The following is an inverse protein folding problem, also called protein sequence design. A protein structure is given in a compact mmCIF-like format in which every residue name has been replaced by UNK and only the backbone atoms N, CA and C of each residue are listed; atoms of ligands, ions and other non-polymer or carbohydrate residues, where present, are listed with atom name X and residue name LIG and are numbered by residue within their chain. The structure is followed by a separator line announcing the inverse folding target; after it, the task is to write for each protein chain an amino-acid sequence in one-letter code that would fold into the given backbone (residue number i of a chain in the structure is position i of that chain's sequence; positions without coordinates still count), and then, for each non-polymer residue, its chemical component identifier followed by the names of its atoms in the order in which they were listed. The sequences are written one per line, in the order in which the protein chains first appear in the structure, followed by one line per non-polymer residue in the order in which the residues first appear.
data_IF_668927690988
#
_entry.id   IF_668927690988
#
_cell.length_a   1.000
_cell.length_b   1.000
_cell.length_c   1.000
_cell.angle_alpha   90.00
_cell.angle_beta   90.00
_cell.angle_gamma   90.00
#
_symmetry.space_group_name_H-M   'P 1'
#
loop_
_entity.id
_entity.type
_entity.pdbx_description
1 polymer ?
#
# COMPACT_ATOMS: atom_id res chain seq x y z
N UNK A 1 18.27 -17.42 3.15
CA UNK A 1 18.08 -16.55 4.09
C UNK A 1 16.56 -16.55 4.67
N UNK A 2 16.34 -16.13 6.04
CA UNK A 2 15.46 -16.21 6.30
C UNK A 2 14.61 -15.23 6.09
N UNK A 3 13.21 -15.15 6.45
CA UNK A 3 12.68 -14.34 5.99
C UNK A 3 12.73 -12.86 6.71
N UNK A 4 13.30 -12.67 7.86
CA UNK A 4 13.52 -11.59 8.69
C UNK A 4 14.32 -10.55 7.69
N UNK A 5 15.75 -11.38 7.53
CA UNK A 5 17.44 -10.71 6.70
C UNK A 5 16.60 -10.38 5.44
N UNK A 6 15.56 -11.12 4.69
CA UNK A 6 15.06 -10.39 3.41
C UNK A 6 14.11 -9.70 3.12
N UNK A 7 13.18 -9.74 3.88
CA UNK A 7 12.47 -8.47 4.74
C UNK A 7 13.33 -6.95 4.67
N UNK A 8 14.28 -7.63 5.93
CA UNK A 8 15.50 -6.17 5.73
C UNK A 8 16.09 -5.79 4.64
N UNK A 9 16.59 -6.65 3.83
CA UNK A 9 16.80 -6.30 2.63
C UNK A 9 16.40 -5.73 1.75
N UNK A 10 14.96 -6.11 1.27
CA UNK A 10 14.18 -5.30 0.75
C UNK A 10 13.76 -3.69 1.22
N UNK A 11 13.89 -4.09 2.44
CA UNK A 11 13.13 -2.60 3.12
C UNK A 11 14.92 -1.08 3.17
N UNK A 12 15.76 -1.98 2.71
CA UNK A 12 16.86 -1.27 3.05
C UNK A 12 16.71 -0.35 1.13
N UNK A 13 16.67 -1.69 0.44
CA UNK A 13 17.11 -1.06 -1.32
C UNK A 13 15.92 -0.68 -1.84
N UNK A 14 14.64 -0.09 -0.33
CA UNK A 14 13.38 0.56 -0.83
C UNK A 14 13.62 1.91 -0.34
N UNK A 15 14.25 2.08 0.79
CA UNK A 15 14.70 3.43 1.35
C UNK A 15 15.60 4.09 0.58
N UNK A 16 16.35 3.59 -0.08
CA UNK A 16 17.68 3.49 -0.64
C UNK A 16 17.12 4.45 -1.92
N UNK A 17 16.64 3.36 -2.57
CA UNK A 17 15.65 4.18 -3.98
C UNK A 17 14.61 5.09 -3.65
N UNK A 18 13.93 5.55 -2.47
CA UNK A 18 13.07 6.68 -2.08
C UNK A 18 14.32 7.90 -2.00
N UNK A 19 15.23 7.67 -1.36
CA UNK A 19 16.61 8.95 -1.25
C UNK A 19 16.52 9.21 -1.99
N UNK A 20 17.74 8.59 -3.34
CA UNK A 20 17.71 8.29 -4.69
C UNK A 20 16.35 8.95 -5.08
N UNK A 21 14.99 9.04 -5.61
CA UNK A 21 14.33 9.62 -6.06
C UNK A 21 13.84 10.68 -5.54
N UNK A 22 13.94 10.86 -4.27
CA UNK A 22 13.91 12.05 -3.58
C UNK A 22 15.04 13.25 -3.81
N UNK A 23 16.35 12.75 -3.61
CA UNK A 23 17.05 13.68 -4.57
C UNK A 23 17.47 14.41 -5.64
N UNK A 24 16.96 13.30 -6.83
CA UNK A 24 16.44 13.53 -8.06
C UNK A 24 15.15 14.37 -8.23
N UNK A 25 13.83 14.37 -7.74
CA UNK A 25 12.47 14.61 -7.97
C UNK A 25 12.04 16.00 -7.18
N UNK A 26 12.40 16.02 -5.60
CA UNK A 26 11.96 16.93 -4.60
C UNK A 26 13.28 17.49 -4.49
N UNK A 27 13.15 19.08 -5.11
CA UNK A 27 14.70 20.04 -4.86
C UNK A 27 14.20 20.41 -3.49
N UNK A 28 15.14 20.93 -2.53
CA UNK A 28 14.91 21.32 -1.67
C UNK A 28 15.00 22.68 -1.16
N UNK A 29 15.04 23.27 -2.25
CA UNK A 29 14.60 24.70 -2.57
C UNK A 29 13.39 25.32 -2.04
N UNK A 30 12.34 24.63 -2.99
CA UNK A 30 10.60 24.43 -2.89
C UNK A 30 10.30 23.86 -1.19
N UNK A 31 9.48 24.52 -0.86
CA UNK A 31 8.58 24.18 0.22
C UNK A 31 7.92 23.16 0.03
N UNK A 32 6.76 22.75 -0.66
CA UNK A 32 6.33 22.01 -1.18
C UNK A 32 7.05 20.63 -1.29
N UNK A 33 8.26 20.53 -2.36
CA UNK A 33 9.07 19.11 -1.91
C UNK A 33 9.78 18.82 -0.96
N UNK A 34 9.51 19.95 0.13
CA UNK A 34 10.54 19.55 1.55
C UNK A 34 9.29 19.10 2.18
N UNK A 35 8.00 19.48 2.09
CA UNK A 35 6.83 18.69 2.75
C UNK A 35 6.49 17.33 2.12
N UNK A 36 6.54 17.58 1.19
CA UNK A 36 6.39 16.28 0.33
C UNK A 36 7.59 14.85 0.93
N UNK A 37 8.80 15.34 1.23
CA UNK A 37 9.75 14.94 1.51
C UNK A 37 9.56 14.55 3.05
N UNK A 38 9.07 15.17 4.21
CA UNK A 38 8.74 15.40 4.97
C UNK A 38 7.67 14.09 5.36
N UNK A 39 6.59 13.97 4.65
CA UNK A 39 5.59 12.78 4.62
C UNK A 39 6.53 11.67 4.06
N UNK A 40 7.25 12.11 2.87
CA UNK A 40 7.73 10.12 2.37
C UNK A 40 8.86 9.75 3.03
N UNK A 41 9.58 10.37 4.24
CA UNK A 41 10.24 10.12 4.90
C UNK A 41 9.75 9.71 6.04
N UNK A 42 8.96 10.04 6.48
CA UNK A 42 8.28 9.52 7.82
C UNK A 42 8.29 8.63 8.43
N UNK A 43 8.88 7.78 7.94
CA UNK A 43 8.66 6.08 8.02
C UNK A 43 7.80 5.04 7.55
N UNK A 44 7.36 3.82 8.40
CA UNK A 44 6.25 3.47 7.68
C UNK A 44 6.95 1.74 7.56
N UNK A 45 6.16 0.67 6.97
CA UNK A 45 6.70 -0.66 6.74
C UNK A 45 7.22 -0.67 5.56
N UNK A 46 6.75 0.24 4.77
CA UNK A 46 7.23 0.08 3.10
C UNK A 46 6.62 -1.25 2.47
N UNK A 47 5.31 -1.97 2.69
CA UNK A 47 5.20 -2.95 2.59
C UNK A 47 5.18 -3.16 0.79
N UNK A 48 4.05 -2.27 0.39
CA UNK A 48 4.67 -1.79 -1.23
C UNK A 48 5.27 -1.76 -2.04
N UNK A 49 7.11 -1.07 -1.81
CA UNK A 49 7.71 -1.08 -2.09
C UNK A 49 8.61 -2.50 -2.02
N UNK A 50 8.17 -3.04 -0.67
CA UNK A 50 8.82 -4.85 -0.66
C UNK A 50 8.13 -5.46 -1.34
N UNK A 51 6.93 -5.33 -1.98
CA UNK A 51 6.02 -6.35 -2.65
C UNK A 51 6.54 -6.11 -4.24
N UNK A 52 6.88 -4.70 -4.55
CA UNK A 52 7.70 -4.71 -6.08
C UNK A 52 8.71 -5.54 -6.03
N UNK A 53 9.58 -5.35 -5.22
CA UNK A 53 11.21 -5.52 -4.90
C UNK A 53 11.35 -7.29 -4.61
N UNK A 54 10.22 -8.08 -3.87
CA UNK A 54 9.92 -9.19 -3.54
C UNK A 54 9.60 -10.13 -5.00
N UNK A 55 8.77 -9.01 -5.72
CA UNK A 55 7.77 -10.29 -7.21
C UNK A 55 8.80 -10.00 -8.44
N UNK A 56 9.62 -8.96 -7.88
CA UNK A 56 10.67 -8.73 -9.31
C UNK A 56 11.45 -9.74 -9.13
N UNK A 57 12.45 -9.81 -7.90
CA UNK A 57 13.50 -10.93 -7.75
C UNK A 57 13.23 -12.84 -7.76
N UNK A 58 11.39 -12.57 -7.39
CA UNK A 58 11.09 -14.03 -7.21
C UNK A 58 11.02 -14.19 -8.76
N UNK A 59 10.82 -13.37 -9.42
CA UNK A 59 10.70 -13.65 -10.83
C UNK A 59 11.77 -13.70 -11.92
N UNK A 60 12.97 -13.56 -11.38
CA UNK A 60 14.27 -12.73 -11.87
C UNK A 60 14.31 -12.02 -12.48
N UNK A 61 14.16 -10.63 -11.98
CA UNK A 61 13.83 -9.52 -12.84
C UNK A 61 15.13 -8.33 -12.54
N UNK A 62 14.42 -7.33 -13.68
CA UNK A 62 15.75 -5.86 -13.35
C UNK A 62 15.11 -5.43 -12.13
N UNK A 63 16.57 -5.50 -11.20
CA UNK A 63 16.22 -4.79 -9.50
C UNK A 63 16.63 -3.80 -9.68
N UNK A 64 17.28 -3.12 -10.84
CA UNK A 64 17.33 -1.33 -10.72
C UNK A 64 16.31 -0.69 -11.51
N UNK A 65 15.29 -1.27 -12.20
CA UNK A 65 14.19 -0.63 -12.34
C UNK A 65 13.00 -0.94 -10.98
N UNK A 66 13.20 -2.57 -10.94
CA UNK A 66 12.09 -2.43 -9.82
C UNK A 66 12.00 -1.67 -8.37
N UNK A 67 13.58 -1.37 -7.93
CA UNK A 67 14.23 0.41 -7.39
C UNK A 67 13.29 1.28 -7.36
N UNK A 68 13.03 2.05 -8.93
CA UNK A 68 12.12 3.14 -9.00
C UNK A 68 11.13 2.74 -8.82
N UNK A 69 10.73 1.09 -9.27
CA UNK A 69 8.94 1.41 -9.08
C UNK A 69 8.57 0.97 -7.83
N UNK A 70 9.28 0.58 -6.62
CA UNK A 70 9.43 0.54 -5.31
C UNK A 70 9.10 1.87 -4.64
N UNK A 71 9.80 3.22 -5.11
CA UNK A 71 10.01 4.31 -4.71
C UNK A 71 8.71 5.22 -5.43
N UNK A 72 8.48 4.74 -6.73
CA UNK A 72 6.93 5.43 -7.39
C UNK A 72 5.79 4.96 -6.34
N UNK A 73 5.64 3.38 -6.37
CA UNK A 73 4.74 3.20 -5.69
C UNK A 73 4.33 3.72 -4.21
N UNK A 74 5.39 4.47 -3.18
CA UNK A 74 5.64 4.77 -2.16
C UNK A 74 5.51 6.39 -2.33
N UNK A 75 5.72 6.80 -3.53
CA UNK A 75 5.49 8.32 -3.65
C UNK A 75 3.27 8.12 -3.60
N UNK A 76 3.49 7.69 -4.71
CA UNK A 76 1.92 7.59 -4.87
C UNK A 76 0.93 7.17 -4.04
N UNK A 77 1.44 6.49 -2.84
CA UNK A 77 0.58 5.69 -1.57
C UNK A 77 0.91 7.44 -0.23
N UNK A 78 1.77 7.95 -0.41
CA UNK A 78 2.52 9.08 0.56
C UNK A 78 1.52 10.07 0.09
N UNK A 79 1.38 10.71 -0.87
CA UNK A 79 0.13 11.56 -1.61
C UNK A 79 -1.12 11.40 -0.77
N UNK A 80 -1.71 10.11 -0.93
CA UNK A 80 -2.89 9.53 -0.62
C UNK A 80 -3.05 10.02 1.08
N UNK A 81 -2.24 9.53 1.91
CA UNK A 81 -2.18 9.59 3.03
C UNK A 81 -1.85 11.37 3.03
N UNK A 82 -1.35 12.13 2.84
CA UNK A 82 -1.35 13.69 2.99
C UNK A 82 -2.62 13.92 2.59
N UNK A 83 -3.47 13.66 1.60
CA UNK A 83 -4.72 14.60 1.10
C UNK A 83 -5.81 13.45 2.34
N UNK A 84 -5.48 12.77 2.04
CA UNK A 84 -6.61 11.85 3.46
C UNK A 84 -6.59 12.44 4.99
N UNK A 85 -5.44 12.90 5.54
CA UNK A 85 -5.03 14.00 6.28
C UNK A 85 -5.57 15.42 6.42
N UNK A 86 -5.88 15.78 5.61
CA UNK A 86 -6.87 17.33 5.18
C UNK A 86 -8.08 17.44 6.10
N UNK A 87 -7.91 18.45 6.44
CA UNK A 87 -9.06 19.03 7.24
C UNK A 87 -10.74 18.61 6.63
N UNK A 88 -10.65 19.16 4.97
CA UNK A 88 -11.39 18.26 3.95
C UNK A 88 -11.80 16.76 3.99
N UNK A 89 -11.18 15.82 4.49
CA UNK A 89 -10.97 14.86 4.27
C UNK A 89 -11.25 13.78 6.12
N UNK A 90 -10.09 13.74 6.72
CA UNK A 90 -10.15 13.07 8.00
C UNK A 90 -9.94 13.73 9.32
N UNK A 91 -9.37 14.72 8.42
CA UNK A 91 -8.76 16.23 9.43
C UNK A 91 -7.60 15.56 10.93
N UNK A 92 -6.71 14.14 10.54
CA UNK A 92 -6.09 13.94 10.94
C UNK A 92 -4.70 14.60 11.86
N UNK A 93 -4.28 14.93 12.79
CA UNK A 93 -3.12 16.20 13.28
C UNK A 93 -2.17 15.53 13.19
N UNK A 94 -2.26 13.95 13.46
CA UNK A 94 -1.04 12.68 13.53
C UNK A 94 -0.79 11.88 12.18
N UNK A 95 0.24 11.98 11.57
CA UNK A 95 0.44 10.43 10.90
C UNK A 95 1.83 10.00 11.62
N UNK A 96 1.49 8.34 11.83
CA UNK A 96 2.71 8.14 12.09
C UNK A 96 3.82 8.59 13.27
N UNK A 97 3.06 8.85 14.06
CA UNK A 97 3.25 9.45 15.49
C UNK A 97 3.88 10.82 15.34
N UNK A 98 4.25 11.23 14.48
CA UNK A 98 4.30 12.71 13.85
C UNK A 98 3.17 13.69 13.25
N UNK A 99 3.28 15.16 13.31
CA UNK A 99 2.22 16.13 12.53
C UNK A 99 2.00 15.71 11.45
N UNK A 100 0.71 15.41 11.38
CA UNK A 100 0.45 15.43 9.65
C UNK A 100 1.16 16.61 8.80
N UNK A 101 1.25 16.26 7.49
CA UNK A 101 1.59 17.27 6.77
C UNK A 101 0.95 19.00 6.71
N UNK A 102 -0.32 18.85 6.95
CA UNK A 102 -1.04 20.06 6.97
C UNK A 102 -1.13 20.51 8.31
N UNK A 103 -0.50 20.06 9.20
CA UNK A 103 -0.16 20.42 10.50
C UNK A 103 1.80 21.11 10.19
N UNK A 104 2.12 20.30 9.71
CA UNK A 104 3.64 20.66 10.06
C UNK A 104 4.15 21.72 9.26
N UNK A 105 3.31 21.98 8.19
CA UNK A 105 3.30 23.26 6.61
C UNK A 105 2.61 23.72 6.97
N UNK A 106 1.57 23.75 6.10
CA UNK A 106 0.39 24.60 5.57
C UNK A 106 -0.46 23.34 5.05
N UNK A 107 -2.02 24.23 5.02
CA UNK A 107 -3.10 22.97 4.13
C UNK A 107 -2.61 23.24 2.65
N UNK A 108 -2.36 24.51 2.07
CA UNK A 108 -2.56 24.65 1.07
C UNK A 108 -1.12 23.68 0.21
N UNK A 109 -0.12 23.75 1.26
CA UNK A 109 1.75 23.57 0.99
C UNK A 109 1.20 21.66 0.99
N UNK A 110 0.19 21.43 1.88
CA UNK A 110 -0.24 19.66 1.76
C UNK A 110 -0.68 19.18 0.41
N UNK A 111 -1.66 20.12 0.12
CA UNK A 111 -2.50 20.15 -0.80
C UNK A 111 -1.39 19.58 -1.98
N UNK A 112 -0.65 20.87 -2.61
CA UNK A 112 0.48 20.88 -3.42
C UNK A 112 1.86 19.60 -3.50
N UNK A 113 2.05 19.18 -2.58
CA UNK A 113 3.01 18.36 -1.97
C UNK A 113 1.83 16.98 -1.88
N UNK A 114 0.97 16.75 -2.21
CA UNK A 114 0.34 15.78 -2.35
C UNK A 114 0.95 15.30 -3.82
N UNK A 115 -0.02 16.89 -4.42
CA UNK A 115 0.00 16.73 -6.00
C UNK A 115 1.27 16.88 -6.68
N UNK A 116 2.80 16.63 -6.15
CA UNK A 116 3.92 16.45 -6.39
C UNK A 116 4.09 15.31 -6.68
N UNK A 117 3.82 14.73 -5.21
CA UNK A 117 4.02 12.82 -4.72
C UNK A 117 3.71 12.44 -6.09
N UNK A 118 1.73 12.83 -6.32
CA UNK A 118 1.16 11.67 -7.57
C UNK A 118 2.15 11.64 -8.79
N UNK A 119 2.29 13.21 -8.87
CA UNK A 119 3.20 13.48 -10.66
C UNK A 119 4.35 12.78 -10.42
N UNK A 120 5.58 13.32 -9.76
CA UNK A 120 6.95 12.59 -9.55
C UNK A 120 6.57 11.15 -9.08
N UNK A 121 5.69 9.99 -8.46
CA UNK A 121 5.67 9.08 -9.06
C UNK A 121 5.66 8.04 -10.88
N UNK A 122 4.84 9.01 -11.45
CA UNK A 122 5.11 8.66 -13.00
C UNK A 122 6.27 8.88 -13.31
N UNK A 123 6.85 10.02 -13.24
CA UNK A 123 7.99 11.02 -14.26
C UNK A 123 9.33 9.68 -13.53
N UNK A 124 9.08 8.88 -12.11
CA UNK A 124 9.98 8.41 -11.72
C UNK A 124 9.89 6.67 -12.41
N UNK A 125 8.46 6.28 -12.84
CA UNK A 125 8.19 5.04 -13.56
C UNK A 125 8.82 5.56 -14.78
N UNK A 126 8.91 7.15 -15.52
CA UNK A 126 9.26 6.73 -16.82
C UNK A 126 10.86 7.17 -16.77
N UNK A 127 11.66 6.96 -16.02
CA UNK A 127 12.83 7.27 -15.86
C UNK A 127 14.14 5.96 -15.54
N UNK A 128 12.77 5.03 -15.22
CA UNK A 128 13.37 3.74 -14.71
C UNK A 128 14.21 3.22 -15.53
N UNK A 129 15.74 2.06 -15.52
CA UNK A 129 16.41 1.82 -16.30
C UNK A 129 15.81 0.31 -17.21
N UNK A 130 15.27 0.39 -17.51
CA UNK A 130 14.10 -0.71 -18.46
C UNK A 130 13.30 -0.37 -19.37
N UNK A 131 13.17 -1.10 -20.68
CA UNK A 131 12.73 -1.26 -21.96
C UNK A 131 11.34 -0.23 -21.76
N UNK A 132 10.75 0.46 -22.96
CA UNK A 132 10.18 1.69 -22.55
C UNK A 132 8.50 1.09 -22.38
N UNK A 133 8.19 -0.25 -22.84
CA UNK A 133 7.24 -1.53 -23.07
C UNK A 133 7.40 -1.78 -21.21
N UNK A 134 8.12 -1.84 -20.64
CA UNK A 134 8.13 -2.11 -19.42
C UNK A 134 7.71 -1.02 -18.09
N UNK A 135 8.02 0.25 -18.45
CA UNK A 135 8.12 1.19 -18.21
C UNK A 135 6.12 1.42 -18.48
N UNK A 136 5.79 1.45 -19.03
CA UNK A 136 4.14 1.49 -19.62
C UNK A 136 3.59 0.80 -18.97
N UNK A 137 3.71 -0.23 -18.69
CA UNK A 137 3.34 -1.71 -18.41
C UNK A 137 2.92 -1.17 -17.08
N UNK A 138 4.30 -0.68 -16.23
CA UNK A 138 4.28 -0.24 -14.68
C UNK A 138 3.51 1.07 -14.42
N UNK A 139 3.35 1.64 -15.25
CA UNK A 139 2.81 2.93 -15.32
C UNK A 139 1.21 2.71 -15.37
N UNK A 140 0.82 1.60 -16.69
CA UNK A 140 -0.53 1.46 -16.43
C UNK A 140 -1.04 0.59 -14.97
N UNK A 141 0.02 -0.06 -14.17
CA UNK A 141 -0.39 -0.95 -13.18
C UNK A 141 -0.45 0.28 -12.09
N UNK A 142 0.04 1.48 -11.92
CA UNK A 142 0.35 2.33 -11.28
C UNK A 142 -1.04 2.99 -11.61
N UNK A 143 -1.44 3.57 -12.31
CA UNK A 143 -2.22 4.64 -12.71
C UNK A 143 -3.68 4.02 -12.36
N UNK A 144 -3.83 2.30 -12.85
CA UNK A 144 -5.13 1.74 -12.77
C UNK A 144 -5.33 1.74 -11.01
N UNK A 145 -4.10 1.21 -10.37
CA UNK A 145 -4.21 1.22 -8.87
C UNK A 145 -5.22 2.16 -7.71
N UNK A 146 -4.47 3.46 -8.66
CA UNK A 146 -4.39 4.37 -7.89
C UNK A 146 -5.78 5.67 -8.22
N UNK A 147 -6.11 5.16 -9.73
CA UNK A 147 -6.92 5.78 -10.43
C UNK A 147 -8.35 5.87 -10.04
N UNK A 148 -9.80 6.24 -10.78
CA UNK A 148 -10.88 5.97 -10.96
C UNK A 148 -11.52 4.63 -10.52
N UNK A 149 -10.83 3.82 -11.26
CA UNK A 149 -11.10 2.15 -10.82
C UNK A 149 -10.31 1.57 -9.67
N UNK A 150 -9.86 1.83 -9.04
CA UNK A 150 -8.69 1.78 -7.81
C UNK A 150 -9.01 2.43 -6.44
N UNK A 151 -7.73 3.11 -5.71
CA UNK A 151 -8.12 3.41 -4.27
C UNK A 151 -8.99 4.89 -4.83
N UNK A 152 -8.84 5.85 -5.27
CA UNK A 152 -9.64 7.10 -5.31
C UNK A 152 -11.27 6.41 -5.42
N UNK A 153 -11.20 6.05 -6.36
CA UNK A 153 -13.23 5.22 -5.97
C UNK A 153 -13.16 4.47 -4.87
N UNK A 154 -11.85 3.70 -4.25
CA UNK A 154 -12.37 3.17 -3.11
C UNK A 154 -12.33 3.97 -2.15
N UNK A 155 -11.67 5.22 -1.91
CA UNK A 155 -11.62 6.44 -0.88
C UNK A 155 -13.32 6.96 -1.31
N UNK A 156 -13.67 7.19 -2.13
CA UNK A 156 -15.01 7.68 -2.40
C UNK A 156 -16.06 6.94 -2.06
N UNK A 157 -16.26 6.01 -2.07
CA UNK A 157 -17.19 4.80 -1.80
C UNK A 157 -17.06 4.87 0.18
N UNK A 158 -15.82 4.76 0.58
CA UNK A 158 -15.66 4.96 1.89
C UNK A 158 -15.93 5.79 2.54
N UNK A 159 -15.97 7.49 2.29
CA UNK A 159 -16.56 8.47 2.44
C UNK A 159 -18.11 8.14 2.01
N UNK A 160 -18.90 7.66 1.55
CA UNK A 160 -20.28 7.64 0.97
C UNK A 160 -20.95 6.52 2.05
N UNK A 161 -20.21 6.01 2.24
CA UNK A 161 -20.78 4.82 3.31
C UNK A 161 -20.17 5.08 4.88
N UNK A 162 -19.78 5.69 5.08
CA UNK A 162 -19.00 6.28 6.66
C UNK A 162 -19.98 6.74 7.40
N UNK A 163 -21.72 7.10 6.65
CA UNK A 163 -22.74 7.81 7.19
C UNK A 163 -23.72 6.55 7.16
N UNK A 164 -23.40 5.85 6.05
CA UNK A 164 -24.56 4.64 6.09
C UNK A 164 -23.88 3.01 6.03
N UNK A 165 -24.52 2.22 7.08
CA UNK A 165 -24.38 0.74 7.14
C UNK A 165 -24.62 0.36 5.30
N UNK A 166 -22.76 0.07 5.28
CA UNK A 166 -22.62 -0.97 4.52
C UNK A 166 -23.02 -2.34 4.20
N UNK A 167 -23.54 -2.98 3.43
CA UNK A 167 -23.70 -4.83 3.00
C UNK A 167 -22.35 -5.26 3.34
N UNK A 168 -22.10 -6.71 3.61
CA UNK A 168 -20.53 -7.32 2.96
C UNK A 168 -20.02 -7.30 1.87
N UNK A 169 -21.32 -6.97 0.94
CA UNK A 169 -20.32 -6.54 -0.77
C UNK A 169 -20.08 -5.83 -0.81
N UNK A 170 -20.50 -4.28 -0.70
CA UNK A 170 -19.96 -2.99 -0.53
C UNK A 170 -18.84 -2.95 0.40
N UNK A 171 -18.45 -3.18 1.37
CA UNK A 171 -17.41 -3.37 2.31
C UNK A 171 -15.88 -3.95 2.03
N UNK A 172 -16.16 -5.04 0.98
CA UNK A 172 -15.30 -5.81 0.46
C UNK A 172 -14.98 -5.14 -1.04
N UNK A 173 -16.05 -4.50 -1.60
CA UNK A 173 -15.77 -3.63 -2.90
C UNK A 173 -14.79 -2.46 -2.40
N UNK A 174 -15.33 -1.65 -0.91
CA UNK A 174 -14.20 -0.75 -0.41
C UNK A 174 -12.60 -1.35 -0.26
N UNK A 175 -13.01 -2.04 0.28
CA UNK A 175 -11.59 -2.49 0.60
C UNK A 175 -10.56 -3.30 -0.22
N UNK A 176 -11.47 -3.58 -1.46
CA UNK A 176 -10.76 -4.43 -2.62
C UNK A 176 -10.22 -2.90 -4.05
N UNK A 177 -11.00 -1.45 -3.57
CA UNK A 177 -10.48 -0.43 -4.39
C UNK A 177 -9.25 0.46 -3.62
N UNK A 178 -9.80 0.80 -2.10
CA UNK A 178 -8.66 1.89 -1.23
C UNK A 178 -7.78 0.87 -1.15
N UNK A 179 -7.56 0.30 -1.03
CA UNK A 179 -6.50 -0.85 -0.41
C UNK A 179 -5.98 -2.15 -1.08
N UNK A 180 -6.76 -2.81 -1.39
CA UNK A 180 -5.97 -3.68 -2.30
C UNK A 180 -5.65 -3.53 -3.96
N UNK A 181 -6.06 -2.23 -4.56
CA UNK A 181 -5.53 -1.87 -5.71
C UNK A 181 -4.53 -1.41 -5.77
N UNK A 182 -3.93 -0.68 -4.67
CA UNK A 182 -2.62 -0.21 -4.68
C UNK A 182 -1.61 -1.28 -4.61
N UNK A 183 -1.76 -1.92 -3.88
CA UNK A 183 -1.33 -3.69 -3.16
C UNK A 183 -1.31 -4.29 -4.52
N UNK A 184 -1.88 -4.26 -5.20
CA UNK A 184 -1.73 -5.09 -6.83
C UNK A 184 -0.93 -4.26 -7.85
N UNK A 185 -1.56 -3.27 -7.85
CA UNK A 185 -0.52 -2.02 -8.70
C UNK A 185 1.50 -2.47 -8.19
N UNK A 186 1.60 -2.79 -7.20
CA UNK A 186 3.02 -2.58 -6.66
C UNK A 186 3.33 -4.03 -7.29
N UNK A 187 2.60 -5.23 -6.97
CA UNK A 187 2.88 -6.54 -7.66
C UNK A 187 2.96 -6.49 -9.06
N UNK A 188 2.10 -5.59 -9.86
CA UNK A 188 2.16 -5.92 -11.09
C UNK A 188 3.45 -5.44 -11.51
N UNK A 189 3.94 -4.19 -10.89
CA UNK A 189 5.42 -3.15 -11.10
C UNK A 189 5.83 -4.42 -11.05
N UNK A 190 6.56 -5.01 -9.83
CA UNK A 190 7.18 -5.60 -9.13
C UNK A 190 7.71 -7.06 -10.97
N UNK A 191 6.09 -7.36 -11.47
CA UNK A 191 5.53 -8.80 -12.71
C UNK A 191 6.57 -7.78 -13.85
N UNK A 192 6.20 -6.54 -13.85
CA UNK A 192 6.29 -5.63 -15.21
C UNK A 192 7.44 -5.76 -15.32
N UNK A 193 8.40 -5.42 -14.21
CA UNK A 193 10.37 -5.52 -14.02
C UNK A 193 10.85 -6.81 -14.35
N UNK A 194 9.93 -7.75 -14.40
CA UNK A 194 9.95 -8.94 -14.33
C UNK A 194 9.75 -9.71 -15.51
N UNK A 195 9.52 -9.06 -16.74
CA UNK A 195 9.03 -9.39 -17.95
C UNK A 195 7.44 -10.68 -17.52
N UNK A 196 7.05 -10.35 -16.57
CA UNK A 196 5.90 -11.76 -16.35
C UNK A 196 5.10 -11.89 -17.67
N UNK A 197 5.23 -13.31 -17.85
CA UNK A 197 3.97 -13.68 -18.54
C UNK A 197 2.74 -13.42 -17.93
N UNK A 198 1.45 -13.63 -18.27
CA UNK A 198 -0.34 -12.98 -18.41
C UNK A 198 -0.54 -13.68 -17.53
N UNK A 199 -0.03 -15.86 -17.30
CA UNK A 199 -0.53 -16.20 -16.50
C UNK A 199 0.04 -16.05 -15.04
N UNK A 200 1.22 -15.23 -14.95
CA UNK A 200 1.76 -14.79 -13.93
C UNK A 200 1.43 -13.61 -13.37
N UNK A 201 1.00 -12.58 -14.48
CA UNK A 201 0.19 -11.86 -13.87
C UNK A 201 -0.80 -11.86 -13.15
N UNK A 202 -1.85 -12.57 -13.83
CA UNK A 202 -3.07 -13.40 -13.15
C UNK A 202 -3.28 -14.14 -11.37
N UNK A 203 -2.15 -14.64 -11.66
CA UNK A 203 -1.41 -15.66 -10.65
C UNK A 203 -1.29 -14.46 -9.19
N UNK A 204 -0.75 -13.53 -9.36
CA UNK A 204 -0.11 -12.30 -8.57
C UNK A 204 -1.10 -11.28 -8.50
N UNK A 205 -2.21 -11.43 -9.29
CA UNK A 205 -3.31 -10.50 -9.12
C UNK A 205 -4.40 -11.25 -7.82
N UNK A 206 -4.31 -12.68 -7.84
CA UNK A 206 -5.27 -12.82 -6.86
C UNK A 206 -4.81 -12.90 -5.52
N UNK A 207 -3.33 -13.06 -5.55
CA UNK A 207 -2.56 -12.97 -3.92
C UNK A 207 -2.69 -11.56 -4.03
N UNK A 208 -2.82 -10.25 -4.93
CA UNK A 208 -2.50 -9.19 -4.46
C UNK A 208 -4.01 -8.98 -3.36
N UNK A 209 -5.10 -9.41 -4.61
CA UNK A 209 -6.14 -8.70 -3.53
C UNK A 209 -6.89 -9.43 -2.35
N UNK A 210 -5.99 -10.81 -2.04
CA UNK A 210 -6.57 -11.61 -1.28
C UNK A 210 -5.52 -11.25 0.15
N UNK A 211 -4.05 -10.93 -0.15
CA UNK A 211 -3.38 -9.80 1.07
C UNK A 211 -4.02 -9.05 1.11
N UNK A 212 -4.35 -7.91 0.03
CA UNK A 212 -5.26 -6.60 0.75
C UNK A 212 -6.49 -6.99 1.44
N UNK A 213 -7.58 -7.83 1.26
CA UNK A 213 -8.70 -7.95 2.36
C UNK A 213 -7.79 -9.01 3.57
N UNK A 214 -7.29 -9.68 3.90
CA UNK A 214 -6.55 -10.04 4.81
C UNK A 214 -5.99 -8.62 5.54
N UNK A 215 -5.18 -7.59 4.98
CA UNK A 215 -4.52 -6.97 5.86
C UNK A 215 -5.92 -6.05 6.09
N UNK A 216 -6.75 -5.87 5.14
CA UNK A 216 -7.56 -4.43 6.07
C UNK A 216 -8.57 -5.46 7.09
N UNK A 217 -9.22 -7.07 7.34
CA UNK A 217 -9.58 -7.11 7.99
C UNK A 217 -8.97 -7.70 9.64
N UNK A 218 -7.91 -7.80 9.20
CA UNK A 218 -6.96 -7.84 10.63
C UNK A 218 -7.03 -6.21 10.94
N UNK A 219 -6.82 -5.10 10.36
CA UNK A 219 -6.77 -3.70 10.95
C UNK A 219 -8.26 -3.42 11.32
N UNK A 220 -9.40 -4.30 11.16
CA UNK A 220 -10.42 -3.68 11.87
C UNK A 220 -10.25 -4.51 13.41
N UNK A 221 -9.83 -5.38 13.31
CA UNK A 221 -9.66 -6.56 14.61
C UNK A 221 -8.51 -5.38 15.58
N UNK A 222 -7.78 -5.36 14.86
CA UNK A 222 -6.74 -4.71 16.32
C UNK A 222 -7.12 -2.82 16.28
N UNK A 223 -8.18 -2.49 15.03
CA UNK A 223 -9.26 -1.33 16.11
C UNK A 223 -9.69 -1.50 16.99
N UNK A 224 -10.06 -2.97 17.69
CA UNK A 224 -11.17 -2.63 18.75
C UNK A 224 -10.26 -3.72 19.93
N UNK A 225 -8.81 -4.54 19.47
CA UNK A 225 -8.29 -4.95 20.65
C UNK A 225 -6.86 -4.60 20.94
N UNK A 226 -6.35 -3.96 20.10
CA UNK A 226 -5.25 -3.20 20.46
C UNK A 226 -5.30 -2.34 21.47
N UNK A 227 -3.84 -1.43 21.88
CA UNK A 227 -3.99 -0.16 22.46
C UNK A 227 -3.37 0.79 21.69
N UNK A 228 -4.37 2.24 22.48
CA UNK A 228 -3.43 3.06 21.45
C UNK A 228 -2.17 3.44 21.31
N UNK A 229 -1.04 3.03 22.19
CA UNK A 229 0.51 3.11 22.14
C UNK A 229 0.74 2.29 21.30
N UNK A 230 0.39 0.94 20.94
CA UNK A 230 0.23 -0.24 19.76
C UNK A 230 0.47 0.37 18.42
N UNK A 231 -1.41 0.93 18.05
CA UNK A 231 -1.48 1.62 16.86
C UNK A 231 -1.16 2.43 16.54
N UNK A 232 -0.30 3.68 17.62
CA UNK A 232 -0.44 5.26 17.28
C UNK A 232 -1.41 5.60 17.04
N UNK A 233 -2.48 5.68 16.66
CA UNK A 233 -3.51 6.57 16.72
C UNK A 233 -4.61 6.04 17.79
N UNK A 234 -5.67 7.06 17.52
CA UNK A 234 -7.12 6.36 18.81
C UNK A 234 -7.50 4.75 18.53
N UNK A 235 -8.19 4.35 19.54
CA UNK A 235 -8.50 2.97 18.92
C UNK A 235 -10.26 3.25 19.09
N UNK A 236 -10.49 2.54 18.11
CA UNK A 236 -12.25 2.54 18.57
C UNK A 236 -12.68 3.38 17.53
N UNK A 237 -12.36 4.17 16.61
CA UNK A 237 -12.51 5.32 15.40
C UNK A 237 -13.43 4.99 14.68
N UNK A 238 -13.57 3.69 14.23
CA UNK A 238 -14.39 2.88 13.13
C UNK A 238 -15.73 2.90 13.98
N UNK A 239 -15.77 2.26 14.67
CA UNK A 239 -17.13 2.22 15.89
C UNK A 239 -17.69 3.60 16.34
N UNK A 240 -16.81 4.49 16.82
CA UNK A 240 -17.29 5.98 16.95
C UNK A 240 -17.71 6.51 16.05
N UNK A 241 -17.21 6.76 14.80
CA UNK A 241 -17.97 6.80 13.33
C UNK A 241 -19.18 6.03 12.76
N UNK A 242 -19.33 4.81 13.58
CA UNK A 242 -20.32 4.58 12.34
C UNK A 242 -20.16 3.49 11.71
N UNK A 243 -18.81 3.13 11.17
CA UNK A 243 -18.64 2.52 9.96
C UNK A 243 -18.66 0.90 10.18
N UNK A 244 -19.39 0.32 8.91
CA UNK A 244 -19.39 -1.00 8.80
C UNK A 244 -17.90 -1.36 8.51
N UNK A 245 -17.35 -2.55 9.54
CA UNK A 245 -16.24 -3.27 9.45
C UNK A 245 -17.03 -4.40 9.86
N UNK A 246 -15.64 -5.70 8.84
CA UNK A 246 -15.79 -7.35 9.14
C UNK A 246 -15.82 -7.55 10.95
N UNK A 247 -15.71 -6.67 12.01
CA UNK A 247 -15.65 -6.94 12.97
C UNK A 247 -17.20 -6.54 13.42
N UNK A 248 -17.76 -5.78 13.14
CA UNK A 248 -19.31 -5.57 12.85
C UNK A 248 -19.98 -6.29 12.69
N UNK A 249 -19.72 -7.28 11.69
CA UNK A 249 -20.19 -8.14 10.83
C UNK A 249 -20.48 -9.60 11.48
N UNK A 250 -19.36 -9.62 11.76
CA UNK A 250 -18.56 -11.13 12.13
C UNK A 250 -18.75 -11.19 13.98
N UNK A 251 -18.14 -10.08 14.58
CA UNK A 251 -17.41 -10.37 16.07
C UNK A 251 -16.00 -10.49 15.61
N UNK A 252 -14.96 -10.16 16.16
CA UNK A 252 -13.60 -10.30 16.28
C UNK A 252 -12.87 -11.37 16.17
N UNK A 253 -13.57 -12.34 16.78
CA UNK A 253 -13.47 -13.98 16.16
C UNK A 253 -13.75 -14.35 15.21
N UNK A 254 -14.67 -13.92 14.75
CA UNK A 254 -15.34 -14.23 12.97
C UNK A 254 -14.61 -13.38 11.82
N UNK A 255 -14.12 -12.54 12.41
CA UNK A 255 -13.47 -11.88 11.57
C UNK A 255 -12.06 -12.38 11.07
N UNK A 256 -11.40 -12.63 12.57
CA UNK A 256 -10.03 -13.28 12.31
C UNK A 256 -10.07 -14.82 11.92
N UNK A 257 -11.30 -15.53 12.05
CA UNK A 257 -11.29 -16.75 11.28
C UNK A 257 -11.59 -16.67 9.62
N UNK A 258 -12.18 -15.55 9.35
CA UNK A 258 -12.21 -15.27 7.62
C UNK A 258 -10.95 -14.94 6.88
N UNK A 259 -9.91 -13.78 7.53
CA UNK A 259 -8.45 -13.79 7.74
C UNK A 259 -7.84 -14.80 7.59
N UNK A 260 -7.71 -15.64 8.36
CA UNK A 260 -7.24 -17.34 8.20
C UNK A 260 -7.51 -17.65 6.84
N UNK A 261 -8.43 -18.24 7.13
CA UNK A 261 -9.81 -19.22 6.12
C UNK A 261 -8.95 -18.16 4.00
N UNK A 262 -8.95 -17.11 4.40
CA UNK A 262 -8.69 -16.41 3.16
C UNK A 262 -7.08 -16.29 3.18
N UNK A 263 -6.20 -15.96 4.43
CA UNK A 263 -4.90 -16.45 3.89
C UNK A 263 -4.36 -17.73 2.74
N UNK A 264 -4.85 -18.66 3.56
CA UNK A 264 -4.46 -19.90 3.83
C UNK A 264 -4.91 -20.43 2.28
N UNK A 265 -5.83 -20.24 2.00
CA UNK A 265 -6.04 -19.53 0.04
C UNK A 265 -5.49 -19.36 -0.60
N UNK A 266 -5.35 -18.27 -0.56
CA UNK A 266 -4.18 -17.22 -0.70
C UNK A 266 -3.09 -17.60 -1.20
N UNK A 267 -1.93 -18.36 -0.43
CA UNK A 267 -0.81 -18.59 0.14
C UNK A 267 -0.95 -20.05 -0.82
N UNK A 268 -2.10 -20.80 -0.60
CA UNK A 268 -1.73 -22.47 -1.62
C UNK A 268 -2.28 -22.44 -2.84
N UNK A 269 -2.68 -20.76 -3.17
CA UNK A 269 -2.96 -20.44 -4.64
C UNK A 269 -1.51 -20.14 -5.05
N UNK A 270 -0.98 -19.22 -4.58
CA UNK A 270 0.28 -18.78 -4.70
C UNK A 270 1.15 -19.61 -5.39
N UNK A 271 1.40 -20.81 -3.94
CA UNK A 271 2.30 -21.83 -3.96
C UNK A 271 2.17 -22.53 -5.56
N UNK A 272 0.94 -23.01 -5.78
CA UNK A 272 0.33 -24.10 -6.79
C UNK A 272 0.86 -23.18 -8.18
N UNK A 273 1.40 -21.66 -8.12
CA UNK A 273 1.78 -21.05 -9.53
C UNK A 273 3.21 -21.07 -9.40
N UNK A 274 3.59 -21.15 -8.09
CA UNK A 274 5.02 -20.41 -8.32
C UNK A 274 5.79 -21.50 -7.37
N UNK A 275 5.20 -22.52 -6.36
CA UNK A 275 6.36 -23.26 -5.62
C UNK A 275 7.22 -22.51 -4.82
N UNK A 276 8.62 -23.07 -4.62
CA UNK A 276 9.10 -22.83 -3.15
C UNK A 276 9.69 -21.20 -3.82
N UNK A 277 9.65 -20.92 -4.58
CA UNK A 277 10.10 -19.19 -5.25
C UNK A 277 8.97 -18.27 -4.68
N UNK A 278 7.71 -18.61 -4.15
CA UNK A 278 7.11 -18.32 -3.84
C UNK A 278 7.03 -18.18 -2.05
N UNK A 279 7.95 -18.33 -1.43
CA UNK A 279 8.35 -18.76 0.29
C UNK A 279 8.08 -17.35 0.76
N UNK A 280 8.67 -16.25 0.32
CA UNK A 280 9.12 -14.89 0.93
C UNK A 280 7.49 -14.16 1.04
N UNK A 281 6.68 -14.46 -0.23
CA UNK A 281 5.12 -13.60 -0.56
C UNK A 281 4.46 -14.30 0.80
N UNK A 282 4.54 -16.01 0.55
CA UNK A 282 3.98 -16.67 1.47
C UNK A 282 3.95 -15.72 3.25
N UNK A 283 5.28 -15.81 3.28
CA UNK A 283 5.68 -15.53 4.56
C UNK A 283 5.30 -14.13 4.88
N UNK A 284 5.64 -13.56 3.76
CA UNK A 284 4.50 -12.22 4.34
C UNK A 284 2.96 -12.02 4.43
N UNK A 285 2.75 -12.64 4.18
CA UNK A 285 0.82 -13.02 4.10
C UNK A 285 0.50 -13.15 5.51
N UNK A 286 1.84 -14.90 6.01
CA UNK A 286 1.36 -15.07 7.41
C UNK A 286 1.60 -14.15 8.22
N UNK A 287 2.70 -13.13 8.36
CA UNK A 287 3.34 -12.21 9.05
C UNK A 287 2.44 -10.88 9.30
N UNK A 288 1.47 -10.63 8.31
CA UNK A 288 0.57 -9.48 8.26
C UNK A 288 -0.76 -10.31 8.97
N UNK A 289 -0.81 -10.87 9.16
CA UNK A 289 -2.13 -12.11 9.73
C UNK A 289 -2.14 -12.10 11.35
N UNK A 290 -0.53 -12.15 12.03
CA UNK A 290 -0.67 -12.01 13.29
C UNK A 290 0.40 -10.63 13.58
N UNK A 291 0.23 -9.81 12.68
CA UNK A 291 1.00 -8.32 13.44
C UNK A 291 0.11 -7.89 14.52
N UNK A 292 1.00 -6.75 15.27
CA UNK A 292 0.41 -6.29 16.19
C UNK A 292 0.05 -4.74 16.28
N UNK A 293 0.55 -4.34 15.16
CA UNK A 293 0.22 -3.07 14.34
C UNK A 293 0.60 -3.03 13.37
#
# INVERSE_FOLDING_TARGET
MDYQEQYQNYLAQAMAALEKACGRFLPEESEVCRAARYSLMGGGKRIRAVLVLSVCDMLGGSMQAAQLFAAAVEMLHCYSLIHDDLPCMDNDDLRRGRPSCHKAFSEATAMLAGDVLLTEAFETVANAPADASVCVQAARALGAGAGSRGMVYGQELDLKYEALAATEDQLRLIHRNKTGALINAAIQMGAAAAKADEAQCRALEQYAYGLGLVFQIVDDVLDVTSTPEQLGKPIGSDSENGKTTFVTLYGAEGAMKLAHDLNQKTCTELHRNFGEKAAFLEQLAQQLLVRKN
#
